data_IF_806336450224
#
_entry.id   IF_806336450224
#
_cell.length_a   1.000
_cell.length_b   1.000
_cell.length_c   1.000
_cell.angle_alpha   90.00
_cell.angle_beta   90.00
_cell.angle_gamma   90.00
#
_symmetry.space_group_name_H-M   'P 1'
#
loop_
_entity.id
_entity.type
_entity.pdbx_description
1 polymer ?
#
# COMPACT_ATOMS: atom_id res chain seq x y z
N UNK A 1 33.48 -17.53 -8.64
CA UNK A 1 32.94 -16.46 -7.98
C UNK A 1 31.58 -16.63 -7.48
N UNK A 2 30.50 -16.16 -6.43
CA UNK A 2 29.62 -16.33 -6.23
C UNK A 2 28.56 -17.35 -6.55
N UNK A 3 28.46 -17.00 -8.02
CA UNK A 3 27.69 -18.09 -9.25
C UNK A 3 28.27 -19.42 -8.77
N UNK A 4 29.37 -19.91 -8.72
CA UNK A 4 30.23 -21.04 -8.64
C UNK A 4 29.97 -21.71 -6.78
N UNK A 5 29.67 -20.87 -6.05
CA UNK A 5 29.43 -21.27 -4.59
C UNK A 5 27.84 -21.53 -4.58
N UNK A 6 27.18 -21.34 -5.50
CA UNK A 6 25.67 -21.18 -5.36
C UNK A 6 25.21 -22.43 -5.82
N UNK A 7 26.08 -22.49 -7.19
CA UNK A 7 25.95 -23.77 -8.45
C UNK A 7 25.99 -25.14 -6.96
N UNK A 8 26.73 -25.22 -6.42
CA UNK A 8 26.85 -26.35 -5.22
C UNK A 8 26.13 -26.36 -3.77
N UNK A 9 25.42 -25.40 -4.57
CA UNK A 9 24.21 -25.70 -2.80
C UNK A 9 22.51 -25.85 -3.93
N UNK A 10 21.83 -26.36 -3.42
CA UNK A 10 20.60 -26.53 -3.86
C UNK A 10 19.77 -25.54 -4.02
N UNK A 11 20.35 -23.93 -4.04
CA UNK A 11 19.73 -22.88 -4.37
C UNK A 11 20.25 -22.59 -5.72
N UNK A 12 20.75 -22.86 -6.36
CA UNK A 12 20.90 -22.50 -7.69
C UNK A 12 21.24 -24.00 -9.02
N UNK A 13 19.80 -24.26 -9.62
CA UNK A 13 20.29 -24.97 -10.48
C UNK A 13 21.06 -24.92 -12.10
N UNK A 14 20.61 -23.68 -12.54
CA UNK A 14 21.87 -23.24 -13.42
C UNK A 14 21.59 -21.85 -13.65
N UNK A 15 22.62 -21.34 -14.41
CA UNK A 15 23.13 -19.77 -14.17
C UNK A 15 21.77 -19.38 -15.12
N UNK A 16 21.30 -17.88 -14.91
CA UNK A 16 20.42 -17.57 -16.47
C UNK A 16 19.22 -17.67 -16.73
N UNK A 17 19.25 -18.85 -16.23
CA UNK A 17 17.50 -19.10 -16.23
C UNK A 17 16.43 -18.83 -15.15
N UNK A 18 17.03 -18.52 -13.76
CA UNK A 18 15.79 -18.15 -12.59
C UNK A 18 15.02 -17.08 -12.59
N UNK A 19 15.30 -15.78 -13.63
CA UNK A 19 14.48 -14.77 -13.74
C UNK A 19 13.53 -15.37 -14.75
N UNK A 20 13.37 -15.58 -15.66
CA UNK A 20 12.73 -16.61 -17.13
C UNK A 20 11.96 -17.22 -16.43
N UNK A 21 12.01 -18.35 -15.35
CA UNK A 21 10.95 -19.32 -14.68
C UNK A 21 10.51 -18.07 -13.48
N UNK A 22 11.05 -17.36 -13.17
CA UNK A 22 9.70 -16.75 -12.00
C UNK A 22 8.99 -16.32 -12.54
N UNK A 23 9.53 -15.09 -13.54
CA UNK A 23 8.49 -14.49 -14.43
C UNK A 23 7.12 -15.70 -15.29
N UNK A 24 7.78 -16.93 -15.56
CA UNK A 24 6.90 -17.88 -15.96
C UNK A 24 5.43 -18.02 -14.98
N UNK A 25 6.08 -18.62 -14.28
CA UNK A 25 5.71 -19.23 -12.82
C UNK A 25 4.70 -18.09 -12.29
N UNK A 26 5.23 -16.69 -12.24
CA UNK A 26 4.51 -15.66 -11.68
C UNK A 26 2.72 -15.36 -13.34
N UNK A 27 3.11 -15.43 -14.03
CA UNK A 27 2.12 -15.13 -14.99
C UNK A 27 1.62 -16.55 -15.64
N UNK A 28 1.83 -17.69 -15.42
CA UNK A 28 0.81 -19.43 -15.20
C UNK A 28 -0.10 -19.24 -13.96
N UNK A 29 0.29 -17.94 -12.76
CA UNK A 29 -0.29 -18.45 -11.76
C UNK A 29 -1.45 -17.03 -11.65
N UNK A 30 -1.06 -16.45 -12.98
CA UNK A 30 -1.93 -15.04 -13.24
C UNK A 30 -1.68 -13.48 -12.11
N UNK A 31 -0.34 -13.88 -11.79
CA UNK A 31 0.51 -12.78 -10.95
C UNK A 31 0.74 -11.76 -11.62
N UNK A 32 1.14 -10.54 -11.50
CA UNK A 32 2.04 -9.06 -12.35
C UNK A 32 3.02 -9.62 -11.66
N UNK A 33 4.61 -9.39 -12.13
CA UNK A 33 5.23 -8.70 -11.85
C UNK A 33 6.23 -8.36 -12.70
N UNK A 34 6.92 -7.02 -12.03
CA UNK A 34 7.53 -6.14 -12.75
C UNK A 34 9.30 -5.87 -12.14
N UNK A 35 10.45 -5.83 -13.06
CA UNK A 35 11.60 -5.74 -12.70
C UNK A 35 12.19 -4.70 -12.71
N UNK A 36 12.13 -3.74 -11.67
CA UNK A 36 13.19 -2.08 -12.48
C UNK A 36 14.50 -2.25 -11.86
N UNK A 37 15.22 -1.90 -13.01
CA UNK A 37 16.10 -1.18 -12.55
C UNK A 37 17.14 -0.04 -12.84
N UNK A 38 16.96 0.31 -11.53
CA UNK A 38 17.49 2.26 -11.75
C UNK A 38 18.84 2.16 -11.28
N UNK A 39 19.32 2.69 -9.78
CA UNK A 39 20.65 2.61 -8.73
C UNK A 39 20.85 1.46 -8.32
N UNK A 40 18.99 0.77 -7.81
CA UNK A 40 18.73 -0.37 -7.27
C UNK A 40 18.22 -1.71 -8.50
N UNK A 41 17.80 -2.73 -7.69
CA UNK A 41 17.21 -4.10 -8.16
C UNK A 41 15.87 -3.96 -7.62
N UNK A 42 15.02 -3.58 -7.94
CA UNK A 42 13.77 -4.07 -7.57
C UNK A 42 13.19 -5.42 -8.29
N UNK A 43 12.20 -6.03 -7.55
CA UNK A 43 11.04 -6.88 -7.87
C UNK A 43 9.97 -6.73 -7.36
N UNK A 44 8.53 -6.52 -8.12
CA UNK A 44 7.06 -6.16 -7.49
C UNK A 44 6.63 -7.63 -7.72
N UNK A 45 6.33 -8.28 -7.00
CA UNK A 45 5.14 -9.45 -7.58
C UNK A 45 3.36 -8.82 -6.94
N UNK A 46 2.50 -8.84 -7.69
CA UNK A 46 1.25 -8.00 -7.15
C UNK A 46 0.85 -9.83 -7.43
N UNK A 47 0.51 -10.21 -6.04
CA UNK A 47 -1.05 -11.59 -6.83
C UNK A 47 -1.83 -11.43 -6.69
N UNK A 48 -2.32 -12.03 -7.74
CA UNK A 48 -4.05 -12.20 -8.08
C UNK A 48 -4.99 -12.38 -6.88
N UNK A 49 -4.28 -13.56 -6.01
CA UNK A 49 -5.38 -14.28 -4.61
C UNK A 49 -5.70 -13.29 -4.40
N UNK A 50 -7.41 -13.64 -4.13
CA UNK A 50 -8.38 -13.04 -2.93
C UNK A 50 -7.99 -13.38 -2.06
N UNK A 51 -8.10 -12.77 -0.91
CA UNK A 51 -7.90 -12.09 0.38
C UNK A 51 -8.17 -13.29 0.81
N UNK A 52 -7.88 -14.90 0.94
CA UNK A 52 -8.21 -15.58 2.30
C UNK A 52 -6.51 -16.06 2.75
N UNK A 53 -6.42 -15.36 4.14
CA UNK A 53 -5.77 -15.62 5.15
C UNK A 53 -3.98 -15.68 4.87
N UNK A 54 -3.62 -14.44 5.13
CA UNK A 54 -2.35 -14.77 6.19
C UNK A 54 -2.33 -13.20 6.83
N UNK A 55 -2.87 -13.58 7.83
CA UNK A 55 -2.54 -12.06 8.99
C UNK A 55 -1.26 -12.54 9.37
N UNK A 56 -0.67 -11.01 9.77
CA UNK A 56 0.60 -10.71 10.08
C UNK A 56 1.95 -10.74 9.45
N UNK A 57 2.61 -9.42 9.75
CA UNK A 57 4.12 -9.31 9.33
C UNK A 57 4.25 -8.59 8.05
N UNK A 58 4.13 -7.80 7.46
CA UNK A 58 5.03 -6.78 7.39
C UNK A 58 4.45 -5.11 7.24
N UNK A 59 4.79 -4.13 8.03
CA UNK A 59 4.81 -3.04 8.34
C UNK A 59 4.46 -2.44 5.98
N UNK A 60 3.69 -1.68 5.19
CA UNK A 60 4.76 -1.50 4.43
C UNK A 60 4.44 0.21 5.12
N UNK A 61 5.94 0.95 5.35
CA UNK A 61 6.60 1.97 5.72
C UNK A 61 6.61 2.31 4.44
N UNK A 62 6.46 3.69 4.24
CA UNK A 62 6.49 4.86 3.27
C UNK A 62 6.35 4.45 1.66
N UNK A 63 4.85 4.60 1.30
CA UNK A 63 5.30 5.52 0.35
C UNK A 63 3.93 6.84 0.19
N UNK A 64 4.26 7.81 -0.72
CA UNK A 64 3.81 9.07 -0.47
C UNK A 64 2.00 8.74 -0.59
N UNK A 65 1.30 8.97 0.40
CA UNK A 65 -0.06 9.30 0.26
C UNK A 65 -0.30 7.85 0.01
N UNK A 66 -0.64 6.40 0.77
CA UNK A 66 -0.91 5.48 0.51
C UNK A 66 -3.02 5.75 -0.17
N UNK A 67 -3.10 4.86 -1.18
CA UNK A 67 -4.49 5.19 -1.93
C UNK A 67 -5.64 4.99 -1.03
N UNK A 68 -5.48 4.78 0.21
CA UNK A 68 -6.20 5.00 1.47
C UNK A 68 -6.19 6.73 1.95
N UNK A 69 -5.46 6.75 2.19
CA UNK A 69 -5.66 8.54 2.49
C UNK A 69 -6.12 9.27 0.89
N UNK A 70 -6.00 9.21 -0.27
CA UNK A 70 -6.54 9.59 -1.55
C UNK A 70 -8.24 9.38 -1.32
N UNK A 71 -8.22 8.25 -0.93
CA UNK A 71 -10.00 7.87 -0.76
C UNK A 71 -10.41 8.64 0.96
N UNK A 72 -9.95 9.04 1.52
CA UNK A 72 -10.39 9.63 2.94
C UNK A 72 -10.50 11.19 2.21
N UNK A 73 -9.57 11.44 1.25
CA UNK A 73 -9.95 12.92 1.02
C UNK A 73 -11.16 13.02 0.04
N UNK A 74 -10.91 12.21 -0.89
CA UNK A 74 -12.41 11.54 -1.76
C UNK A 74 -13.80 12.05 -0.95
N UNK A 75 -14.03 11.25 0.05
CA UNK A 75 -15.36 10.74 0.90
C UNK A 75 -15.13 12.44 1.87
N UNK A 76 -14.32 13.07 2.10
CA UNK A 76 -14.21 13.96 2.91
C UNK A 76 -15.14 14.96 1.99
N UNK A 77 -14.20 15.16 0.96
CA UNK A 77 -14.65 15.79 -0.35
C UNK A 77 -16.34 15.95 -0.59
N UNK A 78 -16.28 14.95 -0.84
CA UNK A 78 -17.90 14.40 -0.83
C UNK A 78 -19.12 14.30 -0.12
N UNK A 79 -18.54 14.58 1.32
CA UNK A 79 -19.27 14.52 2.73
C UNK A 79 -18.48 15.22 3.98
N UNK A 80 -19.20 15.91 3.85
CA UNK A 80 -18.00 17.11 5.36
C UNK A 80 -18.12 16.71 6.19
N UNK A 81 -19.42 16.04 6.55
CA UNK A 81 -19.86 16.07 8.10
C UNK A 81 -19.55 13.95 8.45
N UNK A 82 -18.59 13.46 7.65
CA UNK A 82 -18.33 12.15 7.38
C UNK A 82 -17.94 11.53 8.66
N UNK A 83 -18.15 10.38 9.75
CA UNK A 83 -17.79 10.04 10.87
C UNK A 83 -15.89 9.16 10.74
N UNK A 84 -15.68 9.14 11.02
CA UNK A 84 -14.21 8.04 11.34
C UNK A 84 -14.81 6.31 11.57
N UNK A 85 -16.19 6.37 11.67
CA UNK A 85 -17.02 5.10 11.63
C UNK A 85 -16.76 4.41 10.57
N UNK A 86 -17.37 5.64 9.66
CA UNK A 86 -17.90 5.68 7.68
C UNK A 86 -17.20 5.13 7.10
N UNK A 87 -15.93 6.51 7.47
CA UNK A 87 -14.71 5.83 6.88
C UNK A 87 -13.70 4.89 7.02
N UNK A 88 -14.03 4.06 7.64
CA UNK A 88 -13.54 2.55 8.63
C UNK A 88 -14.35 1.69 7.28
N UNK A 89 -15.77 2.25 7.07
CA UNK A 89 -16.61 1.02 6.64
C UNK A 89 -16.28 1.35 5.06
N UNK A 90 -15.64 2.54 4.86
CA UNK A 90 -15.51 2.55 2.96
C UNK A 90 -14.38 2.15 2.84
N UNK A 91 -13.32 2.51 3.50
CA UNK A 91 -11.95 2.31 3.31
C UNK A 91 -11.69 0.96 3.07
N UNK A 92 -12.33 0.23 4.42
CA UNK A 92 -12.21 -1.55 4.53
C UNK A 92 -10.66 -1.30 5.49
N UNK A 93 -10.62 -0.55 6.39
CA UNK A 93 -9.25 -0.76 7.12
C UNK A 93 -9.86 -0.36 8.61
N UNK A 94 -9.27 -0.72 9.60
CA UNK A 94 -9.98 -0.83 10.84
C UNK A 94 -9.57 0.76 11.74
N UNK A 95 -10.85 1.21 11.94
CA UNK A 95 -11.19 2.59 12.97
C UNK A 95 -9.82 2.93 13.25
N UNK A 96 -8.44 2.22 13.69
CA UNK A 96 -7.77 2.82 14.36
C UNK A 96 -6.75 3.41 13.13
N UNK A 97 -6.35 3.00 12.11
CA UNK A 97 -5.38 2.92 11.05
C UNK A 97 -6.32 4.10 10.16
N UNK A 98 -7.66 4.49 10.66
CA UNK A 98 -8.07 5.67 9.91
C UNK A 98 -8.03 7.04 10.54
N UNK A 99 -8.12 6.77 11.86
CA UNK A 99 -7.84 7.41 12.84
C UNK A 99 -5.78 8.24 12.73
N UNK A 100 -5.13 7.16 12.85
CA UNK A 100 -3.47 7.57 12.05
C UNK A 100 -3.08 8.19 11.19
N UNK A 101 -4.08 7.59 9.89
CA UNK A 101 -4.09 8.30 8.47
C UNK A 101 -4.64 10.12 8.28
N UNK A 102 -5.85 10.09 9.21
CA UNK A 102 -5.88 11.49 9.45
C UNK A 102 -5.39 12.50 10.42
N UNK A 103 -4.78 11.78 11.60
CA UNK A 103 -3.35 12.52 12.00
C UNK A 103 -2.57 13.82 11.22
N UNK A 104 -1.88 12.35 10.34
CA UNK A 104 -1.14 12.20 9.26
C UNK A 104 -1.66 13.35 8.37
N UNK A 105 -2.81 13.41 7.57
CA UNK A 105 -3.27 14.42 6.83
C UNK A 105 -3.65 15.54 7.23
N UNK A 106 -3.88 15.59 8.58
CA UNK A 106 -4.15 17.32 9.49
C UNK A 106 -2.52 17.47 9.86
N UNK A 107 -1.47 16.69 9.99
CA UNK A 107 -0.05 17.13 10.28
C UNK A 107 0.14 17.87 8.62
N UNK A 108 0.02 16.95 7.75
CA UNK A 108 0.40 18.00 6.39
C UNK A 108 -0.33 18.75 6.14
N UNK A 109 -1.58 19.12 6.80
CA UNK A 109 -2.28 20.10 6.31
C UNK A 109 -3.20 20.60 5.19
N UNK A 110 -3.66 19.11 4.65
CA UNK A 110 -4.95 18.90 3.75
C UNK A 110 -6.04 18.99 4.29
N UNK A 111 -6.63 18.35 5.38
CA UNK A 111 -7.86 18.36 6.20
C UNK A 111 -7.78 19.45 7.32
N UNK A 112 -8.45 19.50 7.75
CA UNK A 112 -9.13 20.13 9.14
C UNK A 112 -10.32 19.96 9.93
N UNK A 113 -10.59 19.56 10.71
CA UNK A 113 -11.86 19.49 11.38
C UNK A 113 -12.67 20.85 12.16
N UNK A 114 -13.45 22.14 10.96
CA UNK A 114 -13.83 23.05 11.98
C UNK A 114 -14.52 23.23 12.54
N UNK A 115 -15.28 23.71 13.81
CA UNK A 115 -16.69 23.38 14.43
C UNK A 115 -16.66 22.59 15.93
N UNK A 116 -17.83 22.65 16.60
CA UNK A 116 -17.78 21.88 17.93
C UNK A 116 -17.86 20.48 17.93
N UNK A 117 -17.06 19.83 19.15
CA UNK A 117 -16.84 18.12 18.92
C UNK A 117 -17.88 17.37 18.14
N UNK A 118 -19.26 17.89 18.64
CA UNK A 118 -20.40 16.81 17.80
C UNK A 118 -21.06 17.54 17.04
N UNK A 119 -20.61 18.62 16.23
CA UNK A 119 -21.32 19.28 15.18
C UNK A 119 -20.41 20.11 13.96
N UNK A 120 -18.79 19.77 14.08
CA UNK A 120 -17.82 20.19 13.26
C UNK A 120 -17.90 19.20 12.04
N UNK A 121 -17.48 19.93 10.65
CA UNK A 121 -17.52 18.96 10.16
C UNK A 121 -15.96 19.23 9.33
N UNK A 122 -15.73 17.95 8.37
CA UNK A 122 -13.76 18.47 7.69
C UNK A 122 -14.12 19.24 6.49
N UNK A 123 -12.89 20.00 6.59
CA UNK A 123 -12.51 20.68 5.69
C UNK A 123 -11.24 20.71 5.10
N UNK A 124 -11.14 20.76 3.60
CA UNK A 124 -9.48 20.43 2.88
C UNK A 124 -8.98 21.93 2.86
N UNK A 125 -7.99 21.88 3.14
CA UNK A 125 -7.27 23.15 3.51
C UNK A 125 -5.81 22.69 1.82
N UNK A 126 -6.46 23.31 0.61
CA UNK A 126 -5.45 23.40 -0.33
C UNK A 126 -4.91 24.24 -0.54
N UNK A 127 -3.45 23.78 -0.46
CA UNK A 127 -2.57 25.27 -0.19
C UNK A 127 -2.20 24.97 -2.17
N UNK A 128 -2.50 26.02 -2.95
CA UNK A 128 -1.68 26.21 -3.72
C UNK A 128 -0.35 26.68 -4.21
#
# INVERSE_FOLDING_TARGET
>A
MLVDLLARTDFMEKAGTGIKRVTNACVENGNEINFEFSDSFWVTIKSNGTDKVTDKVTDKVTDKVTDNQQTIIRVIKENDKVTTSDLAEIVGISQRKIKENIAKLKEYGIIERVGPAKGGHWQIIEHD
#
